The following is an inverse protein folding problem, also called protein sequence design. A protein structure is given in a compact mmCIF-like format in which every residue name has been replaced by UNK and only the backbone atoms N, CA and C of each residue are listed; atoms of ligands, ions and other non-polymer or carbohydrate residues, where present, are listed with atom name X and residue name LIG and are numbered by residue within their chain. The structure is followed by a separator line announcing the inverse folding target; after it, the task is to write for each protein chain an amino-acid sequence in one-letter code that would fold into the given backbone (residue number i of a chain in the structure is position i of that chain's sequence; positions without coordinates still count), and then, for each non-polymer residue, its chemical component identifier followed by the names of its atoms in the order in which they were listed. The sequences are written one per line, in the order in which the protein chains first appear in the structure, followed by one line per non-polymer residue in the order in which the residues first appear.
data_IF_646883914944
#
_entry.id   IF_646883914944
#
_cell.length_a   1.000
_cell.length_b   1.000
_cell.length_c   1.000
_cell.angle_alpha   90.00
_cell.angle_beta   90.00
_cell.angle_gamma   90.00
#
_symmetry.space_group_name_H-M   'P 1'
#
loop_
_entity.id
_entity.type
_entity.pdbx_description
1 polymer ?
#
# COMPACT_ATOMS: atom_id res chain seq x y z
N UNK A 1 -17.03 -15.32 -14.77
CA UNK A 1 -16.17 -15.98 -13.84
C UNK A 1 -16.22 -14.72 -12.86
N UNK A 2 -16.21 -14.57 -11.41
CA UNK A 2 -15.85 -13.37 -10.91
C UNK A 2 -14.75 -12.98 -10.35
N UNK A 3 -14.25 -12.25 -10.57
CA UNK A 3 -12.95 -11.37 -10.02
C UNK A 3 -12.62 -11.86 -8.60
N UNK A 4 -11.37 -11.92 -9.14
CA UNK A 4 -10.67 -12.27 -7.68
C UNK A 4 -9.48 -11.12 -7.22
N UNK A 5 -9.73 -10.42 -6.27
CA UNK A 5 -8.78 -9.01 -6.14
C UNK A 5 -8.03 -9.42 -4.74
N UNK A 6 -6.88 -9.63 -4.38
CA UNK A 6 -6.07 -9.44 -3.44
C UNK A 6 -5.64 -8.36 -2.59
N UNK A 7 -5.61 -7.17 -1.60
CA UNK A 7 -5.15 -6.72 -1.00
C UNK A 7 -4.18 -6.74 0.12
N UNK A 8 -3.07 -6.30 -0.23
CA UNK A 8 -1.98 -6.36 0.92
C UNK A 8 -1.86 -5.56 1.23
N UNK A 9 -1.64 -5.45 2.88
CA UNK A 9 -1.99 -3.86 3.98
C UNK A 9 -3.49 -3.65 4.33
N UNK A 10 -4.24 -5.21 4.08
CA UNK A 10 -5.38 -4.45 4.30
C UNK A 10 -5.64 -4.33 5.79
N UNK A 11 -5.09 -4.74 6.56
CA UNK A 11 -5.51 -4.17 8.16
C UNK A 11 -5.55 -2.51 8.33
N UNK A 12 -4.39 -1.93 7.67
CA UNK A 12 -4.45 -0.47 7.36
C UNK A 12 -5.71 0.25 7.28
N UNK A 13 -5.85 1.65 7.43
CA UNK A 13 -6.62 2.47 7.31
C UNK A 13 -7.22 2.63 5.39
N UNK A 14 -6.52 2.59 4.67
CA UNK A 14 -6.98 2.53 3.35
C UNK A 14 -6.94 0.93 3.04
N UNK A 15 -6.37 -0.20 3.54
CA UNK A 15 -6.38 -1.29 2.93
C UNK A 15 -8.10 -2.13 3.37
N UNK A 16 -8.53 -1.89 4.49
CA UNK A 16 -9.29 -1.96 5.02
C UNK A 16 -11.13 -1.37 4.66
N UNK A 17 -11.07 -0.63 3.61
CA UNK A 17 -12.10 0.22 2.41
C UNK A 17 -11.50 -0.22 1.70
N UNK A 18 -10.06 -0.77 0.72
CA UNK A 18 -10.05 -1.14 -0.56
C UNK A 18 -11.13 -2.80 -0.71
N UNK A 19 -11.07 -3.56 1.00
CA UNK A 19 -11.64 -5.04 0.77
C UNK A 19 -13.10 -4.67 1.20
N UNK A 20 -13.39 -3.44 1.72
CA UNK A 20 -14.59 -3.39 1.90
C UNK A 20 -15.58 -3.38 0.07
N UNK A 21 -14.77 -2.10 -0.64
CA UNK A 21 -14.95 -2.10 -1.92
C UNK A 21 -14.96 -3.05 -3.35
N UNK A 22 -14.22 -4.04 -2.69
CA UNK A 22 -13.64 -4.93 -3.67
C UNK A 22 -15.30 -6.22 -3.41
N UNK A 23 -15.66 -6.08 -2.10
CA UNK A 23 -17.04 -6.73 -1.82
C UNK A 23 -18.47 -6.13 -2.26
N UNK A 24 -18.24 -5.30 -2.41
CA UNK A 24 -19.34 -4.45 -2.62
C UNK A 24 -19.44 -4.52 -4.05
N UNK A 25 -18.19 -4.64 -4.76
CA UNK A 25 -18.37 -4.75 -6.65
C UNK A 25 -18.52 -6.08 -6.54
N UNK A 26 -18.88 -6.94 -5.37
CA UNK A 26 -19.44 -8.81 -5.62
C UNK A 26 -17.61 -9.35 -6.27
N UNK A 27 -16.69 -8.74 -5.96
CA UNK A 27 -15.30 -9.42 -6.51
C UNK A 27 -15.23 -10.69 -5.38
N UNK A 28 -14.52 -11.65 -5.05
CA UNK A 28 -13.96 -12.89 -4.14
C UNK A 28 -12.78 -12.12 -3.62
N UNK A 29 -12.81 -11.44 -2.27
CA UNK A 29 -11.62 -10.13 -2.15
C UNK A 29 -10.75 -11.23 -0.95
N UNK A 30 -9.81 -10.87 -1.09
CA UNK A 30 -8.46 -11.76 -0.70
C UNK A 30 -7.98 -10.24 0.77
N UNK A 31 -7.91 -10.52 1.89
CA UNK A 31 -7.30 -9.21 2.61
C UNK A 31 -5.67 -10.06 2.93
N UNK A 32 -4.66 -9.21 2.38
CA UNK A 32 -3.38 -9.80 2.78
C UNK A 32 -3.04 -9.11 4.14
N UNK A 33 -2.25 -9.70 4.91
CA UNK A 33 -2.61 -9.77 6.65
C UNK A 33 -1.19 -10.85 6.65
N UNK A 34 -0.87 -10.10 7.92
CA UNK A 34 0.46 -11.05 8.46
C UNK A 34 -0.26 -11.80 9.82
N UNK A 35 0.29 -13.21 9.88
CA UNK A 35 -0.44 -14.03 10.83
C UNK A 35 -0.63 -12.87 12.30
N UNK A 36 -0.04 -12.37 12.60
CA UNK A 36 0.09 -11.44 14.07
C UNK A 36 -1.03 -10.04 13.79
N UNK A 37 -1.75 -9.53 12.73
CA UNK A 37 -2.62 -8.84 12.08
C UNK A 37 -3.32 -8.60 12.80
N UNK A 38 -4.14 -7.66 13.68
CA UNK A 38 -5.39 -7.53 14.05
C UNK A 38 -6.48 -7.29 13.09
N UNK A 39 -7.68 -8.32 12.76
CA UNK A 39 -8.73 -7.83 12.46
C UNK A 39 -10.07 -7.53 12.04
N UNK A 40 -9.24 -5.96 13.75
CA UNK A 40 -10.87 -5.21 13.96
C UNK A 40 -11.45 -4.75 12.66
N UNK A 41 -11.10 -4.62 11.52
CA UNK A 41 -11.78 -3.81 10.98
C UNK A 41 -12.18 -4.67 9.37
N UNK A 42 -11.72 -5.87 9.58
CA UNK A 42 -12.27 -7.08 8.46
C UNK A 42 -13.26 -8.03 9.04
N UNK A 43 -14.18 -7.59 9.44
CA UNK A 43 -15.22 -8.72 10.39
C UNK A 43 -16.14 -9.17 9.18
N UNK A 44 -16.65 -9.00 7.76
CA UNK A 44 -17.43 -9.37 7.13
C UNK A 44 -16.79 -10.61 6.85
N UNK A 45 -17.72 -11.55 6.64
CA UNK A 45 -17.74 -13.37 6.54
C UNK A 45 -17.22 -13.73 5.34
N UNK A 46 -17.59 -12.58 4.12
CA UNK A 46 -16.86 -13.11 2.62
C UNK A 46 -15.77 -12.75 2.75
N UNK A 47 -14.83 -12.04 3.86
CA UNK A 47 -13.37 -11.80 3.22
C UNK A 47 -12.76 -13.02 3.40
N UNK A 48 -12.05 -13.34 2.13
CA UNK A 48 -10.71 -14.55 2.75
C UNK A 48 -9.38 -13.70 3.16
N UNK A 49 -8.91 -14.63 3.76
CA UNK A 49 -7.15 -14.25 4.06
C UNK A 49 -6.17 -14.92 3.29
N UNK A 50 -5.40 -14.29 2.98
CA UNK A 50 -4.07 -14.57 2.74
C UNK A 50 -2.66 -13.83 3.75
N UNK A 51 -2.25 -14.94 4.13
CA UNK A 51 -1.07 -14.93 4.53
C UNK A 51 0.23 -14.37 4.44
N UNK A 52 0.75 -13.30 4.11
CA UNK A 52 1.90 -12.93 3.70
C UNK A 52 2.76 -11.91 4.44
N UNK A 53 4.34 -12.60 4.34
CA UNK A 53 5.54 -11.81 5.05
C UNK A 53 6.20 -11.64 3.92
N UNK A 54 6.08 -10.06 3.59
CA UNK A 54 6.88 -9.72 2.71
C UNK A 54 8.53 -9.20 3.37
N UNK A 55 8.59 -9.38 4.27
CA UNK A 55 10.06 -8.93 4.88
C UNK A 55 10.66 -10.53 4.85
N UNK A 56 10.47 -11.34 4.50
CA UNK A 56 10.82 -12.31 4.20
C UNK A 56 11.26 -13.37 2.78
N UNK A 57 11.69 -13.25 1.57
CA UNK A 57 11.12 -13.42 0.51
C UNK A 57 11.07 -15.09 0.05
N UNK A 58 11.61 -15.69 1.10
CA UNK A 58 11.56 -17.26 0.83
C UNK A 58 9.76 -17.80 1.38
N UNK A 59 9.48 -17.42 2.97
CA UNK A 59 8.37 -17.75 3.67
C UNK A 59 7.66 -17.22 2.68
N UNK A 60 7.46 -15.43 2.36
CA UNK A 60 6.41 -15.38 0.84
C UNK A 60 6.11 -16.03 0.23
N UNK A 61 7.31 -16.71 -0.94
CA UNK A 61 7.08 -18.09 -2.02
C UNK A 61 6.06 -18.65 -1.54
N UNK A 62 6.66 -19.75 0.15
CA UNK A 62 5.85 -20.23 0.45
C UNK A 62 4.87 -20.20 0.64
N UNK A 63 4.46 -19.49 0.94
CA UNK A 63 2.85 -18.81 1.20
C UNK A 63 1.75 -18.92 0.12
N UNK A 64 2.99 -18.15 -0.77
CA UNK A 64 2.07 -18.11 -2.46
C UNK A 64 2.31 -19.07 -2.93
N UNK A 65 2.78 -20.22 -2.87
CA UNK A 65 2.96 -21.72 -3.35
C UNK A 65 1.68 -22.66 -2.92
N UNK A 66 1.13 -22.06 -1.58
CA UNK A 66 0.16 -22.89 -1.31
C UNK A 66 -1.02 -22.34 -1.46
N UNK A 67 -1.11 -20.99 -1.50
CA UNK A 67 -2.13 -20.07 -2.09
C UNK A 67 -2.30 -20.45 -3.91
N UNK A 68 -1.12 -20.55 -4.30
CA UNK A 68 -1.50 -20.70 -5.83
C UNK A 68 -2.33 -22.22 -6.12
N UNK A 69 -1.86 -22.84 -5.08
CA UNK A 69 -2.39 -24.29 -5.10
C UNK A 69 -3.92 -24.68 -5.02
N UNK A 70 -4.53 -24.17 -3.78
CA UNK A 70 -5.63 -23.78 -3.44
C UNK A 70 -6.31 -22.79 -3.99
N UNK A 71 -6.12 -22.35 -4.61
CA UNK A 71 -7.21 -20.75 -5.18
C UNK A 71 -6.98 -20.26 -6.25
N UNK A 72 -5.73 -20.77 -6.39
CA UNK A 72 -4.66 -20.30 -8.25
C UNK A 72 -4.20 -18.52 -7.77
N UNK A 73 -4.13 -17.39 -8.72
CA UNK A 73 -4.08 -16.23 -8.82
C UNK A 73 -4.65 -15.42 -8.77
N UNK A 74 -5.04 -14.03 -8.43
CA UNK A 74 -5.47 -13.33 -8.38
C UNK A 74 -5.68 -12.56 -9.66
N UNK A 75 -6.94 -12.15 -9.83
CA UNK A 75 -7.24 -11.22 -11.80
C UNK A 75 -6.54 -9.88 -10.87
N UNK A 76 -6.55 -9.01 -9.47
CA UNK A 76 -5.96 -7.95 -8.95
C UNK A 76 -5.52 -7.56 -8.15
N UNK A 77 -4.34 -7.00 -8.02
CA UNK A 77 -3.58 -6.77 -6.24
C UNK A 77 -3.42 -5.70 -6.28
N UNK A 78 -4.20 -4.83 -5.20
CA UNK A 78 -3.86 -3.31 -4.78
C UNK A 78 -2.80 -3.65 -3.49
N UNK A 79 -1.33 -3.45 -4.24
CA UNK A 79 -0.68 -3.07 -2.86
C UNK A 79 -0.59 -1.75 -1.65
N UNK A 80 -1.38 -2.21 -1.12
CA UNK A 80 -1.23 -0.89 -0.03
C UNK A 80 -0.38 -1.07 1.08
N UNK A 81 -0.06 -2.62 1.41
CA UNK A 81 1.32 -2.88 2.14
C UNK A 81 2.26 -1.88 2.39
N UNK A 82 3.28 -1.33 3.75
CA UNK A 82 4.08 -0.36 3.57
C UNK A 82 3.97 0.31 5.43
N UNK A 83 4.73 0.81 5.51
CA UNK A 83 5.21 1.95 6.70
C UNK A 83 4.88 3.23 6.26
N UNK A 84 4.46 3.96 7.35
CA UNK A 84 4.76 5.33 6.99
C UNK A 84 4.66 6.07 8.47
N UNK A 85 5.51 5.28 9.41
CA UNK A 85 5.85 5.92 11.18
C UNK A 85 6.99 4.50 11.03
N UNK A 86 8.20 5.37 11.22
CA UNK A 86 9.67 4.27 11.37
C UNK A 86 10.35 5.20 12.87
N UNK A 87 10.82 4.63 13.24
CA UNK A 87 11.81 5.12 14.16
C UNK A 87 13.38 5.19 13.53
N UNK A 88 13.36 4.40 12.89
CA UNK A 88 14.78 4.29 11.78
C UNK A 88 14.34 4.44 10.08
N UNK A 89 15.09 5.57 9.49
CA UNK A 89 15.13 5.67 8.19
C UNK A 89 15.15 4.63 7.46
N UNK A 90 15.87 3.55 7.86
CA UNK A 90 15.96 2.30 6.91
C UNK A 90 14.98 1.25 7.13
N UNK A 91 14.31 1.65 7.96
CA UNK A 91 12.63 0.49 8.48
C UNK A 91 12.13 1.14 7.08
N UNK A 92 11.57 2.28 6.90
CA UNK A 92 10.98 2.56 5.37
C UNK A 92 11.76 1.86 3.98
N UNK A 93 12.61 2.21 4.46
CA UNK A 93 13.50 1.55 2.90
C UNK A 93 12.98 -0.52 2.69
N UNK A 94 13.00 -1.05 4.14
CA UNK A 94 13.14 -2.41 4.07
C UNK A 94 11.42 -2.61 4.02
N UNK A 95 10.34 -2.02 5.00
CA UNK A 95 9.03 -2.16 4.86
C UNK A 95 8.22 -1.54 3.58
N UNK A 96 8.87 -0.69 2.67
CA UNK A 96 8.22 0.16 1.45
C UNK A 96 8.70 -0.96 -0.22
N UNK A 97 10.10 -0.20 0.38
CA UNK A 97 10.84 -0.53 -1.21
C UNK A 97 10.97 -2.38 -1.17
N UNK A 98 11.91 -2.91 -0.10
CA UNK A 98 12.30 -4.10 -0.15
C UNK A 98 11.40 -4.95 -0.15
N UNK A 99 10.15 -4.56 0.40
CA UNK A 99 9.00 -5.53 0.53
C UNK A 99 8.44 -5.82 -0.89
N UNK A 100 8.01 -4.54 -1.41
CA UNK A 100 7.52 -4.37 -2.26
C UNK A 100 8.54 -5.09 -4.11
N UNK A 101 9.38 -5.17 -3.99
CA UNK A 101 10.53 -5.85 -4.52
C UNK A 101 10.22 -7.25 -4.29
N UNK A 102 10.21 -7.39 -3.29
CA UNK A 102 10.31 -9.14 -2.99
C UNK A 102 8.87 -9.53 -3.03
N UNK A 103 8.04 -8.78 -3.08
CA UNK A 103 6.34 -9.29 -3.42
C UNK A 103 6.41 -9.64 -5.49
N UNK A 104 7.01 -8.29 -5.90
CA UNK A 104 6.65 -8.09 -7.49
C UNK A 104 7.66 -9.65 -7.95
N UNK A 105 8.95 -9.87 -7.27
CA UNK A 105 9.63 -10.83 -7.98
C UNK A 105 9.38 -11.93 -7.32
N UNK A 106 8.41 -12.52 -6.28
CA UNK A 106 7.76 -13.90 -6.05
C UNK A 106 6.25 -13.73 -6.84
N UNK A 107 5.60 -12.66 -7.24
CA UNK A 107 4.81 -13.28 -8.47
C UNK A 107 5.07 -13.64 -9.65
N UNK A 108 6.71 -12.65 -10.08
CA UNK A 108 6.92 -13.13 -11.46
C UNK A 108 7.45 -14.57 -11.38
N UNK A 109 8.52 -15.42 -10.28
CA UNK A 109 9.00 -15.96 -10.57
C UNK A 109 8.19 -17.32 -10.24
N UNK A 110 6.56 -17.40 -9.43
CA UNK A 110 5.88 -18.60 -9.48
C UNK A 110 4.73 -18.05 -10.66
N UNK A 111 4.96 -17.21 -11.54
CA UNK A 111 3.40 -16.89 -12.74
C UNK A 111 2.21 -16.41 -11.84
N UNK A 112 2.53 -15.82 -10.99
CA UNK A 112 1.45 -15.12 -10.17
C UNK A 112 0.93 -13.66 -10.78
N UNK A 113 1.64 -13.25 -11.76
CA UNK A 113 1.46 -11.92 -12.11
C UNK A 113 -0.20 -11.87 -12.19
N UNK A 114 -0.65 -10.61 -11.86
CA UNK A 114 -2.14 -10.28 -12.36
C UNK A 114 -2.20 -9.76 -13.55
N UNK A 115 -3.62 -9.22 -13.75
CA UNK A 115 -4.00 -8.65 -15.09
C UNK A 115 -3.47 -7.19 -14.73
N UNK A 116 -3.62 -6.64 -13.29
CA UNK A 116 -3.09 -5.27 -12.71
C UNK A 116 -3.02 -5.28 -11.54
N UNK A 117 -1.22 -4.65 -11.31
CA UNK A 117 -1.23 -4.75 -9.70
C UNK A 117 -1.42 -3.00 -9.29
N UNK A 118 -2.14 -2.78 -8.81
CA UNK A 118 -2.42 -1.09 -8.45
C UNK A 118 -0.90 -1.19 -7.34
N UNK A 119 -0.53 0.13 -7.15
CA UNK A 119 0.84 0.32 -6.37
C UNK A 119 0.38 1.50 -5.59
N UNK A 120 -0.01 1.68 -4.53
CA UNK A 120 -0.56 2.71 -3.64
C UNK A 120 0.84 3.45 -2.81
N UNK A 121 1.48 4.31 -3.53
CA UNK A 121 2.17 5.30 -3.74
C UNK A 121 1.94 6.54 -3.04
N UNK A 122 2.63 7.52 -3.06
CA UNK A 122 2.35 8.67 -2.31
C UNK A 122 3.12 9.63 -3.10
N UNK A 123 1.79 11.02 -2.55
CA UNK A 123 2.13 12.64 -3.50
C UNK A 123 3.35 13.18 -2.87
N UNK A 124 4.00 12.39 -1.50
CA UNK A 124 5.66 12.78 -0.96
C UNK A 124 6.32 12.40 -2.10
N UNK A 125 6.54 11.58 -3.01
CA UNK A 125 7.74 11.30 -3.71
C UNK A 125 7.73 12.78 -4.14
N UNK A 126 7.34 13.29 -4.64
CA UNK A 126 7.16 15.04 -4.97
C UNK A 126 8.34 15.90 -3.78
N UNK A 127 7.90 15.92 -2.94
CA UNK A 127 8.60 16.55 -1.59
C UNK A 127 8.17 18.20 -1.88
N UNK A 128 8.64 19.11 -1.53
CA UNK A 128 7.83 20.78 -1.59
C UNK A 128 8.19 21.14 -2.61
N UNK A 129 6.96 21.41 -4.09
CA UNK A 129 6.88 21.57 -4.95
C UNK A 129 6.15 22.80 -5.39
N UNK A 130 6.02 24.26 -5.94
CA UNK A 130 5.49 24.60 -6.78
C UNK A 130 4.75 25.20 -5.68
N UNK A 131 5.58 25.70 -4.46
CA UNK A 131 5.27 26.28 -3.09
C UNK A 131 5.05 27.98 -3.20
N UNK A 132 5.25 28.29 -4.52
CA UNK A 132 5.50 30.21 -4.57
C UNK A 132 3.85 30.18 -5.53
N UNK A 133 4.01 29.29 -6.67
CA UNK A 133 3.32 29.42 -8.10
C UNK A 133 1.62 28.80 -7.40
N UNK A 134 1.06 28.03 -6.69
CA UNK A 134 0.68 27.14 -6.05
C UNK A 134 0.05 26.61 -7.21
N UNK A 135 0.81 26.04 -8.82
CA UNK A 135 0.56 24.92 -9.57
C UNK A 135 0.41 24.27 -9.24
N UNK A 136 -1.08 23.57 -9.59
CA UNK A 136 -1.01 21.58 -9.39
C UNK A 136 0.07 21.21 -9.45
N UNK A 137 0.27 20.02 -9.10
CA UNK A 137 1.29 18.97 -9.43
C UNK A 137 0.43 18.17 -10.10
N UNK A 138 1.31 17.64 -11.12
CA UNK A 138 1.09 16.48 -12.12
C UNK A 138 2.15 15.65 -12.35
N UNK A 139 1.60 14.28 -13.18
CA UNK A 139 2.42 12.84 -13.56
C UNK A 139 4.11 13.16 -14.01
N UNK A 140 3.91 14.97 -14.45
CA UNK A 140 5.44 15.31 -15.14
C UNK A 140 6.22 15.97 -14.52
N UNK A 141 5.38 16.31 -13.24
CA UNK A 141 6.64 17.11 -12.50
C UNK A 141 7.95 15.77 -11.80
N UNK A 142 8.74 16.72 -11.60
CA UNK A 142 9.77 15.69 -11.28
C UNK A 142 9.99 15.77 -9.55
N UNK A 143 10.41 14.25 -9.45
CA UNK A 143 10.31 14.00 -8.06
C UNK A 143 11.10 14.12 -7.41
N UNK A 144 11.62 14.88 -6.31
CA UNK A 144 12.15 15.20 -5.34
C UNK A 144 11.82 14.77 -4.02
N UNK A 145 11.43 14.21 -3.54
CA UNK A 145 11.20 13.40 -1.80
C UNK A 145 12.72 14.23 -1.16
N UNK A 146 11.96 14.62 -0.06
CA UNK A 146 12.59 15.68 1.13
C UNK A 146 12.25 14.43 2.36
N UNK A 147 11.91 13.03 2.47
CA UNK A 147 11.54 12.16 3.25
C UNK A 147 11.65 11.07 3.04
N UNK A 148 12.03 9.99 4.05
CA UNK A 148 12.89 8.73 4.06
C UNK A 148 11.40 8.09 3.56
N UNK A 149 10.35 8.30 3.86
CA UNK A 149 8.80 7.55 3.31
C UNK A 149 8.94 7.92 1.61
N UNK A 150 8.91 9.39 1.46
CA UNK A 150 8.69 9.80 -0.05
C UNK A 150 10.21 8.95 -0.78
N UNK A 151 11.08 9.10 -0.39
CA UNK A 151 12.26 8.68 -1.13
C UNK A 151 12.23 7.22 -1.06
N UNK A 152 11.64 6.25 -0.24
CA UNK A 152 11.14 4.78 -0.19
C UNK A 152 9.97 4.31 -1.21
N UNK A 153 9.26 5.73 -1.35
CA UNK A 153 8.01 5.12 -2.11
C UNK A 153 8.60 5.30 -3.36
N UNK A 154 9.09 6.53 -3.88
CA UNK A 154 9.85 6.81 -5.35
C UNK A 154 10.81 5.77 -5.34
N UNK A 155 11.76 4.46 -4.68
CA UNK A 155 12.28 3.93 -4.75
C UNK A 155 11.57 2.58 -5.97
N UNK A 156 10.34 2.70 -5.27
CA UNK A 156 9.37 1.05 -5.34
C UNK A 156 8.78 1.73 -6.75
N UNK A 157 8.52 3.05 -6.78
CA UNK A 157 7.86 3.38 -8.44
C UNK A 157 8.46 2.82 -9.30
N UNK A 158 10.06 3.59 -9.24
CA UNK A 158 10.87 3.26 -10.37
C UNK A 158 11.44 1.83 -10.17
N UNK A 159 11.32 1.21 -9.10
CA UNK A 159 11.66 -0.56 -9.81
C UNK A 159 10.16 -1.08 -10.48
N UNK A 160 9.34 -0.57 -10.19
CA UNK A 160 7.65 -0.98 -11.43
C UNK A 160 8.26 -0.47 -12.60
N UNK A 161 8.28 0.69 -12.75
CA UNK A 161 8.75 1.54 -13.86
C UNK A 161 9.84 1.12 -14.57
N UNK A 162 10.92 0.28 -14.18
CA UNK A 162 11.27 -0.31 -14.36
C UNK A 162 11.66 -1.80 -15.40
N UNK A 163 10.39 -2.23 -14.98
CA UNK A 163 10.12 -3.52 -14.96
C UNK A 163 8.78 -3.50 -16.61
N UNK A 164 9.52 -3.78 -18.16
CA UNK A 164 8.88 -3.57 -19.19
C UNK A 164 7.42 -4.41 -19.16
N UNK A 165 7.45 -5.37 -18.64
CA UNK A 165 5.74 -6.31 -18.66
C UNK A 165 4.95 -6.35 -17.98
N UNK A 166 5.65 -6.29 -17.01
CA UNK A 166 4.47 -6.33 -15.62
C UNK A 166 3.42 -4.78 -15.49
N UNK A 167 2.07 -5.34 -15.35
CA UNK A 167 1.02 -4.52 -15.88
C UNK A 167 0.92 -3.69 -13.92
N UNK A 168 1.64 -3.10 -14.04
CA UNK A 168 1.41 -1.46 -12.91
C UNK A 168 0.41 -0.59 -13.21
N UNK A 169 0.29 -0.30 -12.19
CA UNK A 169 -0.68 1.52 -12.18
C UNK A 169 -0.34 1.96 -10.82
N UNK A 170 -0.14 3.14 -10.66
CA UNK A 170 0.50 3.54 -9.51
C UNK A 170 -0.27 5.04 -8.99
N UNK A 171 -0.40 4.59 -8.54
CA UNK A 171 -1.42 5.90 -7.10
C UNK A 171 -0.38 6.60 -6.09
N UNK A 172 -0.63 8.27 -6.40
CA UNK A 172 -0.41 9.32 -5.37
C UNK A 172 -0.95 9.84 -5.08
N UNK A 173 -2.01 9.46 -3.52
CA UNK A 173 -2.91 9.95 -2.62
C UNK A 173 -2.48 10.86 -1.98
N UNK A 174 -2.23 11.86 -1.77
CA UNK A 174 -2.32 13.25 -0.77
C UNK A 174 -2.72 12.40 0.19
N UNK A 175 -2.56 13.11 1.62
CA UNK A 175 -3.21 13.20 2.80
C UNK A 175 -4.95 12.37 2.83
N UNK A 176 -4.97 11.59 3.02
CA UNK A 176 -5.67 10.77 3.27
C UNK A 176 -6.81 10.66 4.49
N UNK A 177 -7.94 11.12 4.60
CA UNK A 177 -8.63 11.10 6.02
C UNK A 177 -10.03 10.70 6.23
N UNK A 178 -10.81 10.36 7.13
CA UNK A 178 -11.80 9.92 7.34
C UNK A 178 -11.84 8.93 8.61
N UNK A 179 -13.36 8.33 8.22
CA UNK A 179 -13.32 6.93 9.57
C UNK A 179 -12.36 5.89 9.47
N UNK A 180 -11.53 5.94 10.87
CA UNK A 180 -10.83 4.90 11.08
C UNK A 180 -9.37 5.28 10.59
N UNK A 181 -8.92 6.62 10.33
CA UNK A 181 -7.55 7.26 10.46
C UNK A 181 -7.83 7.75 11.91
N UNK A 182 -6.46 7.93 11.79
CA UNK A 182 -6.14 8.23 13.19
C UNK A 182 -5.43 9.42 13.44
N UNK A 183 -4.70 9.66 12.64
CA UNK A 183 -3.72 11.19 12.31
C UNK A 183 -4.36 12.38 12.37
N UNK A 184 -5.09 12.90 11.59
CA UNK A 184 -6.25 13.64 11.37
C UNK A 184 -6.81 13.68 12.36
N UNK A 185 -7.80 12.18 12.78
CA UNK A 185 -8.60 12.31 14.03
C UNK A 185 -7.59 13.03 15.06
N UNK A 186 -6.22 12.64 15.89
CA UNK A 186 -6.49 13.13 16.84
C UNK A 186 -5.80 14.56 16.43
N UNK A 187 -5.86 15.08 15.40
CA UNK A 187 -5.30 16.44 14.98
C UNK A 187 -6.66 17.59 15.46
N UNK A 188 -7.76 17.01 15.01
CA UNK A 188 -9.39 17.54 15.30
C UNK A 188 -9.97 17.57 16.20
N UNK A 189 -9.21 16.28 17.23
CA UNK A 189 -9.23 16.13 18.62
C UNK A 189 -9.03 17.49 19.55
N UNK A 190 -7.21 17.82 19.35
CA UNK A 190 -6.87 18.46 19.80
C UNK A 190 -7.42 20.11 19.40
N UNK A 191 -7.72 20.58 18.19
CA UNK A 191 -8.23 21.62 17.88
C UNK A 191 -9.41 21.73 18.64
N UNK A 192 -10.66 20.54 18.80
CA UNK A 192 -11.67 20.33 19.75
C UNK A 192 -11.30 21.04 21.02
N UNK A 193 -10.59 20.45 21.39
CA UNK A 193 -9.92 20.60 23.05
C UNK A 193 -8.93 22.26 23.11
N UNK A 194 -8.96 22.81 21.88
CA UNK A 194 -8.27 24.31 22.43
C UNK A 194 -7.39 24.23 22.05
N UNK A 195 -6.04 23.00 21.82
CA UNK A 195 -4.71 22.76 21.92
C UNK A 195 -3.97 22.79 20.23
N UNK A 196 -3.58 23.80 20.32
CA UNK A 196 -2.94 24.08 18.86
C UNK A 196 -1.36 23.99 18.76
N UNK A 197 -0.87 22.92 18.29
CA UNK A 197 0.56 22.64 18.34
C UNK A 197 1.28 22.98 16.84
N UNK A 198 1.78 24.44 17.41
CA UNK A 198 2.92 25.18 15.97
C UNK A 198 3.98 24.01 15.98
N UNK A 199 4.29 23.28 15.31
CA UNK A 199 5.55 22.63 15.10
C UNK A 199 6.89 24.16 13.44
N UNK A 200 7.33 24.50 14.76
CA UNK A 200 7.90 25.48 14.60
C UNK A 200 9.16 25.15 13.82
N UNK A 201 9.55 26.18 12.72
CA UNK A 201 10.96 26.26 12.12
C UNK A 201 12.01 26.72 12.85
#
# INVERSE_FOLDING_TARGET
MEKKVLVPGARGFIGCFLVEGGLERGMLTWAGIRKTSSRKYLQDKRIRFAELNFGDKEKLKEQLIVHKQEHGGWDYIIHCAGVTKCLHQEDFHKGNYQATVNFVEALKELELVPERFMYISSLSIFGPIHEESYEPISEKDEAKPNTAYGVSKLKSEKYLQSLADFPYVIYRPTGVYGPRERDYFQMAVSIKNHVDFAVGY
#
